data_IF_244151719826
#
_entry.id   IF_244151719826
#
_cell.length_a   1.000
_cell.length_b   1.000
_cell.length_c   1.000
_cell.angle_alpha   90.00
_cell.angle_beta   90.00
_cell.angle_gamma   90.00
#
_symmetry.space_group_name_H-M   'P 1'
#
loop_
_entity.id
_entity.type
_entity.pdbx_description
1 polymer ?
#
# COMPACT_ATOMS: atom_id res chain seq x y z
N UNK A 1 -24.57 28.30 70.35
CA UNK A 1 -24.67 26.76 69.90
C UNK A 1 -24.22 26.72 68.15
N UNK A 2 -23.53 26.65 67.58
CA UNK A 2 -24.01 26.30 66.61
C UNK A 2 -24.72 24.73 65.87
N UNK A 3 -25.53 25.28 65.40
CA UNK A 3 -26.72 24.12 64.73
C UNK A 3 -25.52 22.57 64.20
N UNK A 4 -25.80 21.35 64.96
CA UNK A 4 -25.31 20.44 63.98
C UNK A 4 -25.82 20.21 62.64
N UNK A 5 -26.96 20.58 61.97
CA UNK A 5 -27.57 20.01 60.86
C UNK A 5 -27.24 20.80 60.15
N UNK A 6 -26.63 22.16 60.29
CA UNK A 6 -26.03 22.94 59.09
C UNK A 6 -24.81 22.04 58.86
N UNK A 7 -23.44 21.55 59.49
CA UNK A 7 -22.30 20.87 59.00
C UNK A 7 -22.98 19.73 58.19
N UNK A 8 -23.59 19.05 58.93
CA UNK A 8 -24.21 17.75 57.78
C UNK A 8 -24.56 18.16 56.32
N UNK A 9 -25.28 19.09 56.21
CA UNK A 9 -25.50 19.87 54.98
C UNK A 9 -24.48 20.46 54.11
N UNK A 10 -23.48 21.22 54.24
CA UNK A 10 -22.47 21.92 53.65
C UNK A 10 -21.49 20.46 53.69
N UNK A 11 -21.29 19.83 54.63
CA UNK A 11 -20.61 18.73 53.76
C UNK A 11 -21.49 17.60 52.72
N UNK A 12 -22.70 17.57 52.41
CA UNK A 12 -23.21 16.74 51.74
C UNK A 12 -23.07 17.37 50.68
N UNK A 13 -23.56 19.15 50.45
CA UNK A 13 -22.68 19.81 49.31
C UNK A 13 -21.78 19.97 48.77
N UNK A 14 -20.36 19.56 49.49
CA UNK A 14 -19.20 19.72 49.28
C UNK A 14 -18.94 18.29 48.55
N UNK A 15 -19.74 17.36 48.69
CA UNK A 15 -19.78 15.78 48.30
C UNK A 15 -20.55 16.25 46.85
N UNK A 16 -21.16 16.71 46.80
CA UNK A 16 -21.93 16.93 45.30
C UNK A 16 -21.15 17.44 44.56
N UNK A 17 -20.94 18.79 44.57
CA UNK A 17 -19.80 19.39 44.16
C UNK A 17 -18.67 18.87 43.65
N UNK A 18 -17.85 17.98 44.54
CA UNK A 18 -17.19 17.06 44.24
C UNK A 18 -17.27 16.25 43.32
N UNK A 19 -18.12 15.33 43.24
CA UNK A 19 -18.85 14.49 42.38
C UNK A 19 -19.22 14.74 40.53
N UNK A 20 -19.55 16.21 40.70
CA UNK A 20 -19.88 17.16 39.78
C UNK A 20 -18.41 16.92 38.82
N UNK A 21 -17.52 17.42 39.44
CA UNK A 21 -16.08 17.96 38.90
C UNK A 21 -16.12 16.54 38.51
N UNK A 22 -15.30 15.63 38.89
CA UNK A 22 -15.05 14.30 38.58
C UNK A 22 -15.81 13.43 36.94
N UNK A 23 -17.33 13.57 37.39
CA UNK A 23 -17.92 13.37 36.37
C UNK A 23 -17.42 14.49 35.20
N UNK A 24 -17.53 15.78 35.03
CA UNK A 24 -16.54 16.50 33.78
C UNK A 24 -15.53 15.85 33.32
N UNK A 25 -14.61 15.77 34.62
CA UNK A 25 -12.91 15.35 34.23
C UNK A 25 -12.85 13.98 33.47
N UNK A 26 -13.77 13.20 33.98
CA UNK A 26 -14.29 11.50 33.08
C UNK A 26 -14.36 12.07 31.74
N UNK A 27 -15.56 12.90 31.65
CA UNK A 27 -16.09 13.29 29.89
C UNK A 27 -14.95 13.31 29.21
N UNK A 28 -14.03 14.47 30.13
CA UNK A 28 -12.87 15.05 28.93
C UNK A 28 -12.02 13.87 28.66
N UNK A 29 -11.76 12.95 29.61
CA UNK A 29 -10.56 11.56 29.40
C UNK A 29 -11.27 10.67 28.60
N UNK A 30 -12.87 10.76 28.56
CA UNK A 30 -13.26 9.69 27.52
C UNK A 30 -13.88 10.54 26.02
N UNK A 31 -13.39 11.70 25.68
CA UNK A 31 -13.18 12.44 25.00
C UNK A 31 -12.17 12.42 24.12
N UNK A 32 -11.07 12.73 25.08
CA UNK A 32 -9.79 12.15 24.35
C UNK A 32 -9.50 10.99 23.85
N UNK A 33 -9.69 9.78 24.41
CA UNK A 33 -9.41 8.56 24.37
C UNK A 33 -10.75 8.13 22.85
N UNK A 34 -11.98 8.81 22.62
CA UNK A 34 -12.65 8.47 21.52
C UNK A 34 -11.71 8.72 20.10
N UNK A 35 -10.92 9.82 20.32
CA UNK A 35 -10.49 11.13 19.02
C UNK A 35 -9.43 10.01 18.83
N UNK A 36 -8.94 9.44 19.60
CA UNK A 36 -7.38 8.58 19.28
C UNK A 36 -8.00 7.32 18.77
N UNK A 37 -9.31 6.40 19.31
CA UNK A 37 -9.56 5.19 19.07
C UNK A 37 -9.88 5.43 17.55
N UNK A 38 -10.45 6.57 17.16
CA UNK A 38 -11.59 7.08 15.72
C UNK A 38 -10.27 7.09 15.26
N UNK A 39 -9.36 7.92 15.22
CA UNK A 39 -7.98 8.38 14.29
C UNK A 39 -7.62 6.72 14.04
N UNK A 40 -6.75 6.11 14.71
CA UNK A 40 -6.36 4.71 14.58
C UNK A 40 -7.30 3.67 13.96
N UNK A 41 -8.28 4.20 14.02
CA UNK A 41 -9.07 2.67 13.73
C UNK A 41 -9.31 3.27 12.03
N UNK A 42 -9.64 4.75 11.62
CA UNK A 42 -9.27 5.46 10.17
C UNK A 42 -8.26 5.02 9.57
N UNK A 43 -7.07 5.43 10.07
CA UNK A 43 -5.61 5.18 9.94
C UNK A 43 -5.57 3.23 9.49
N UNK A 44 -6.25 2.57 10.05
CA UNK A 44 -5.74 1.14 9.83
C UNK A 44 -6.80 0.88 8.77
N UNK A 45 -7.86 1.21 8.49
CA UNK A 45 -8.67 1.01 7.49
C UNK A 45 -7.87 1.85 6.32
N UNK A 46 -7.51 2.69 6.28
CA UNK A 46 -6.68 3.41 5.22
C UNK A 46 -5.74 2.38 4.63
N UNK A 47 -4.62 2.13 5.85
CA UNK A 47 -3.78 1.23 5.21
C UNK A 47 -4.26 -0.43 5.08
N UNK A 48 -5.29 -1.06 5.33
CA UNK A 48 -5.78 -1.86 5.32
C UNK A 48 -6.65 -2.11 3.40
N UNK A 49 -7.02 -0.60 2.85
CA UNK A 49 -7.14 -0.38 1.72
C UNK A 49 -5.81 0.03 0.34
N UNK A 50 -4.78 0.54 1.36
CA UNK A 50 -4.00 0.48 0.08
C UNK A 50 -3.19 -0.28 0.18
N UNK A 51 -3.35 -1.28 1.53
CA UNK A 51 -2.72 -2.45 0.65
C UNK A 51 -3.25 -3.53 -0.07
N UNK A 52 -4.75 -3.52 0.32
CA UNK A 52 -5.45 -4.20 -0.83
C UNK A 52 -5.53 -3.73 -2.34
N UNK A 53 -4.92 -2.76 -2.43
CA UNK A 53 -4.86 -1.87 -3.53
C UNK A 53 -3.47 -2.23 -4.47
N UNK A 54 -2.39 -2.10 -3.20
CA UNK A 54 -0.93 -2.76 -3.27
C UNK A 54 -1.12 -4.07 -3.92
N UNK A 55 -1.69 -5.16 -3.29
CA UNK A 55 -2.01 -6.39 -3.51
C UNK A 55 -2.56 -6.96 -4.79
N UNK A 56 -3.11 -5.89 -5.57
CA UNK A 56 -4.36 -6.15 -5.90
C UNK A 56 -3.32 -5.80 -7.58
N UNK A 57 -2.52 -4.64 -7.49
CA UNK A 57 -1.61 -3.87 -8.65
C UNK A 57 -0.84 -4.99 -8.51
N UNK A 58 0.20 -5.57 -7.29
CA UNK A 58 1.20 -6.67 -7.81
C UNK A 58 0.62 -7.64 -8.31
N UNK A 59 -0.71 -8.23 -8.30
CA UNK A 59 -1.62 -9.37 -8.60
C UNK A 59 -1.61 -9.22 -10.11
N UNK A 60 -2.23 -8.09 -10.69
CA UNK A 60 -2.71 -7.82 -12.07
C UNK A 60 -1.54 -7.45 -12.85
N UNK A 61 -0.73 -6.52 -12.85
CA UNK A 61 0.54 -6.52 -13.27
C UNK A 61 1.39 -8.16 -13.97
N UNK A 62 0.61 -8.78 -14.63
CA UNK A 62 0.93 -10.23 -15.51
C UNK A 62 0.92 -10.14 -16.83
N UNK A 63 2.16 -10.41 -17.66
CA UNK A 63 2.02 -10.54 -18.74
C UNK A 63 2.19 -11.76 -19.03
N UNK A 64 1.75 -12.18 -20.50
CA UNK A 64 1.29 -13.35 -20.73
C UNK A 64 2.40 -13.59 -22.18
N UNK A 65 3.23 -13.97 -22.53
CA UNK A 65 4.23 -14.34 -24.05
C UNK A 65 3.04 -15.69 -24.63
N UNK A 66 2.64 -14.87 -25.92
CA UNK A 66 1.99 -16.11 -26.52
C UNK A 66 3.06 -16.85 -27.74
N UNK A 67 3.87 -15.79 -28.38
CA UNK A 67 4.62 -16.78 -29.62
C UNK A 67 5.93 -15.95 -29.75
N UNK A 68 6.62 -16.36 -29.84
CA UNK A 68 8.49 -15.99 -30.44
C UNK A 68 8.46 -16.58 -31.62
N UNK A 69 8.84 -15.47 -32.77
CA UNK A 69 9.53 -15.99 -33.70
C UNK A 69 10.79 -15.41 -33.75
N UNK A 70 11.75 -15.88 -34.33
CA UNK A 70 13.30 -15.95 -35.05
C UNK A 70 13.02 -15.74 -36.75
N UNK A 71 13.30 -14.27 -36.71
CA UNK A 71 13.27 -14.04 -38.42
C UNK A 71 15.30 -14.04 -38.48
N UNK A 72 15.23 -15.50 -39.70
CA UNK A 72 16.60 -15.76 -39.97
C UNK A 72 17.09 -15.15 -41.52
N UNK A 73 16.96 -13.63 -41.13
CA UNK A 73 17.21 -12.72 -42.71
C UNK A 73 17.94 -11.67 -41.45
N UNK A 74 17.27 -10.87 -40.25
CA UNK A 74 17.61 -10.12 -39.39
C UNK A 74 18.31 -10.12 -38.18
N UNK A 75 18.69 -11.48 -37.92
CA UNK A 75 19.06 -11.90 -36.69
C UNK A 75 17.85 -10.77 -35.26
N UNK A 76 16.52 -10.82 -35.58
CA UNK A 76 15.57 -10.46 -34.79
C UNK A 76 14.82 -11.65 -34.44
N UNK A 77 14.79 -11.05 -33.26
CA UNK A 77 13.06 -11.91 -32.15
C UNK A 77 12.15 -11.22 -32.44
N UNK A 78 10.72 -11.45 -32.78
CA UNK A 78 9.55 -10.67 -32.71
C UNK A 78 8.73 -11.60 -31.73
N UNK A 79 8.10 -10.61 -30.75
CA UNK A 79 7.64 -11.32 -29.52
C UNK A 79 6.23 -10.98 -29.29
N UNK A 80 5.72 -11.69 -28.96
CA UNK A 80 3.95 -11.50 -29.33
C UNK A 80 3.62 -12.02 -27.39
N UNK A 81 2.85 -10.87 -27.18
CA UNK A 81 2.88 -11.02 -25.58
C UNK A 81 1.70 -9.62 -25.38
N UNK A 82 0.91 -9.92 -24.23
CA UNK A 82 -0.40 -9.37 -24.05
C UNK A 82 -0.38 -9.60 -22.32
N UNK A 83 -1.54 -8.26 -21.77
CA UNK A 83 -1.12 -8.46 -20.30
C UNK A 83 -2.51 -9.81 -20.44
N UNK A 84 -2.30 -10.29 -18.64
CA UNK A 84 -3.23 -11.25 -18.32
C UNK A 84 -4.42 -11.01 -18.37
N UNK A 85 -5.43 -11.85 -17.98
CA UNK A 85 -6.92 -11.26 -17.57
C UNK A 85 -7.12 -10.54 -15.98
N UNK A 86 -7.22 -9.81 -15.73
CA UNK A 86 -7.38 -8.91 -14.36
C UNK A 86 -5.99 -7.96 -14.64
N UNK A 87 -5.19 -7.84 -15.07
CA UNK A 87 -3.86 -7.08 -15.66
C UNK A 87 -5.01 -5.10 -15.93
N UNK A 88 -4.44 -5.04 -15.05
CA UNK A 88 -4.89 -3.37 -14.95
C UNK A 88 -3.22 -2.47 -16.90
N UNK A 89 -4.03 -1.84 -17.11
CA UNK A 89 -3.02 -1.24 -18.09
C UNK A 89 -1.67 -0.81 -17.91
N UNK A 90 -0.96 -1.54 -18.98
CA UNK A 90 0.23 -1.45 -18.37
C UNK A 90 1.23 -0.73 -19.96
N UNK A 91 1.74 0.30 -19.73
CA UNK A 91 2.71 1.15 -20.73
C UNK A 91 3.98 0.02 -21.63
N UNK A 92 4.01 0.41 -22.59
CA UNK A 92 5.12 -0.62 -23.33
C UNK A 92 6.22 -0.05 -22.74
N UNK A 93 6.57 1.04 -22.07
CA UNK A 93 7.65 1.41 -21.50
C UNK A 93 8.15 0.99 -20.62
N UNK A 94 7.30 0.93 -19.24
CA UNK A 94 7.31 0.22 -17.71
C UNK A 94 7.16 -1.46 -18.41
N UNK A 95 7.27 -2.00 -19.49
CA UNK A 95 7.54 -3.70 -19.58
C UNK A 95 9.01 -3.60 -20.13
N UNK A 96 9.65 -4.27 -19.40
CA UNK A 96 11.28 -4.45 -18.99
C UNK A 96 11.04 -5.87 -19.92
N UNK A 97 12.04 -6.33 -21.06
CA UNK A 97 12.46 -7.32 -21.30
C UNK A 97 13.96 -7.45 -21.16
N UNK A 98 14.21 -9.22 -21.11
CA UNK A 98 15.86 -9.44 -21.29
C UNK A 98 15.73 -10.71 -21.60
N UNK A 99 16.90 -11.02 -23.19
CA UNK A 99 17.33 -12.10 -23.42
C UNK A 99 18.74 -11.69 -22.89
N UNK A 100 18.59 -13.60 -22.71
CA UNK A 100 20.28 -14.12 -22.33
C UNK A 100 21.03 -15.41 -23.49
N UNK A 101 21.98 -14.96 -24.61
CA UNK A 101 22.52 -15.88 -24.81
C UNK A 101 23.85 -16.65 -24.50
N UNK A 102 23.85 -17.68 -25.01
CA UNK A 102 25.26 -18.15 -25.06
C UNK A 102 26.44 -18.00 -25.96
N UNK A 103 27.62 -17.02 -25.92
CA UNK A 103 28.47 -17.19 -26.93
C UNK A 103 28.98 -18.17 -27.66
N UNK A 104 28.71 -19.18 -27.01
CA UNK A 104 29.83 -20.70 -27.26
C UNK A 104 30.80 -20.52 -27.01
N UNK A 105 31.36 -19.88 -26.00
CA UNK A 105 32.65 -19.85 -25.65
C UNK A 105 32.32 -20.16 -24.13
N UNK A 106 31.03 -19.77 -23.41
CA UNK A 106 30.96 -20.55 -22.14
C UNK A 106 30.54 -19.07 -21.22
N UNK A 107 30.38 -18.09 -21.81
CA UNK A 107 29.68 -16.63 -20.96
C UNK A 107 28.68 -15.86 -21.84
N UNK A 108 28.07 -16.00 -20.77
CA UNK A 108 26.30 -15.91 -21.34
C UNK A 108 26.81 -14.47 -21.70
N UNK A 109 25.58 -13.90 -22.55
CA UNK A 109 25.36 -12.39 -23.01
C UNK A 109 24.42 -11.43 -22.96
N UNK A 110 23.65 -10.64 -22.41
CA UNK A 110 22.84 -9.91 -21.74
C UNK A 110 22.06 -9.40 -22.95
N UNK A 111 20.83 -9.38 -23.66
CA UNK A 111 20.14 -8.17 -24.19
C UNK A 111 19.02 -7.31 -23.44
N UNK A 112 18.97 -6.43 -22.84
CA UNK A 112 17.47 -6.08 -22.12
C UNK A 112 16.90 -4.43 -22.84
N UNK A 113 15.77 -3.95 -22.91
CA UNK A 113 15.14 -3.18 -22.92
C UNK A 113 14.04 -2.80 -22.09
N UNK A 114 13.32 -1.96 -22.67
CA UNK A 114 11.75 -2.00 -23.06
C UNK A 114 10.91 -2.43 -24.12
N UNK A 115 9.59 -2.35 -24.63
CA UNK A 115 8.94 -2.33 -25.41
C UNK A 115 8.86 -0.89 -26.02
N UNK A 116 9.21 0.04 -25.74
CA UNK A 116 8.80 1.55 -26.50
C UNK A 116 10.35 1.93 -27.15
N UNK A 117 11.00 1.15 -26.55
CA UNK A 117 12.25 1.28 -27.48
C UNK A 117 12.52 0.85 -29.19
N UNK A 118 12.01 1.87 -29.97
CA UNK A 118 12.32 1.27 -31.38
C UNK A 118 13.46 1.16 -31.70
N UNK A 119 14.53 1.37 -30.92
CA UNK A 119 15.74 0.87 -31.43
C UNK A 119 16.42 -0.57 -31.28
N UNK A 120 15.04 -1.27 -30.27
CA UNK A 120 15.82 -2.52 -30.14
C UNK A 120 16.99 -2.34 -29.04
N UNK A 121 16.89 -3.82 -28.24
CA UNK A 121 17.45 -4.01 -26.47
C UNK A 121 18.89 -3.53 -26.92
N UNK A 122 19.60 -2.96 -25.72
CA UNK A 122 20.90 -2.93 -25.79
C UNK A 122 21.26 -3.90 -25.35
N UNK A 123 23.05 -4.30 -25.91
CA UNK A 123 24.01 -5.32 -24.87
C UNK A 123 23.99 -5.14 -23.69
N UNK A 124 23.81 -5.68 -22.24
CA UNK A 124 24.28 -5.43 -21.36
C UNK A 124 25.70 -6.04 -20.37
N UNK A 125 27.01 -6.09 -20.46
CA UNK A 125 27.74 -6.98 -20.15
C UNK A 125 28.14 -6.99 -18.52
#
# INVERSE_FOLDING_TARGET
MKNNNTQEQDTMAAIGIGAMIVFIALILVAAVAAAVIIQTAEKLQQNAQSTGEDTTDEMSGKVQILNVFVNDGAASYEVYFRLAAGSDDTADTDILWQVSCDDGAGAFQYIAGNFGDASGGSVVD
#
